data_IF_063241022143
#
_entry.id   IF_063241022143
#
_cell.length_a   1.000
_cell.length_b   1.000
_cell.length_c   1.000
_cell.angle_alpha   90.00
_cell.angle_beta   90.00
_cell.angle_gamma   90.00
#
_symmetry.space_group_name_H-M   'P 1'
#
loop_
_entity.id
_entity.type
_entity.pdbx_description
1 polymer ?
#
# COMPACT_ATOMS: atom_id res chain seq x y z
N UNK A 1 6.63 -10.70 -14.41
CA UNK A 1 6.92 -9.88 -13.70
C UNK A 1 5.44 -8.93 -13.45
N UNK A 2 4.27 -8.64 -14.21
CA UNK A 2 3.29 -8.21 -13.58
C UNK A 2 2.57 -8.72 -12.77
N UNK A 3 2.81 -10.54 -12.34
CA UNK A 3 2.20 -10.71 -11.33
C UNK A 3 2.66 -10.61 -9.99
N UNK A 4 4.33 -10.67 -9.95
CA UNK A 4 4.95 -10.12 -8.48
C UNK A 4 4.11 -9.07 -8.36
N UNK A 5 4.41 -8.00 -8.83
CA UNK A 5 4.24 -6.59 -8.53
C UNK A 5 2.99 -6.23 -8.17
N UNK A 6 1.43 -7.04 -8.45
CA UNK A 6 0.20 -7.60 -7.89
C UNK A 6 0.18 -7.83 -6.76
N UNK A 7 0.92 -9.00 -6.42
CA UNK A 7 1.07 -9.35 -5.08
C UNK A 7 1.72 -8.22 -3.85
N UNK A 8 2.62 -7.79 -4.26
CA UNK A 8 3.47 -6.48 -3.39
C UNK A 8 2.63 -5.31 -2.96
N UNK A 9 2.22 -4.84 -4.22
CA UNK A 9 0.90 -3.82 -4.59
C UNK A 9 -0.59 -3.99 -3.70
N UNK A 10 -0.56 -4.90 -3.34
CA UNK A 10 -1.91 -5.49 -2.86
C UNK A 10 -1.38 -5.60 -0.64
N UNK A 11 -0.45 -6.41 -0.67
CA UNK A 11 0.57 -6.62 0.75
C UNK A 11 0.84 -5.05 0.96
N UNK A 12 1.34 -4.13 0.53
CA UNK A 12 1.60 -3.08 0.65
C UNK A 12 -0.07 -1.93 0.93
N UNK A 13 -0.71 -1.67 0.30
CA UNK A 13 -1.74 -1.29 0.66
C UNK A 13 -2.47 -1.87 1.79
N UNK A 14 -2.85 -2.85 1.77
CA UNK A 14 -3.17 -3.22 3.01
C UNK A 14 -2.74 -3.56 4.31
N UNK A 15 -0.74 -3.25 4.39
CA UNK A 15 -0.34 -3.17 5.19
C UNK A 15 0.03 -1.79 5.80
N UNK A 16 -0.59 -0.62 4.63
CA UNK A 16 -0.48 0.60 5.47
C UNK A 16 -1.90 1.06 6.00
N UNK A 17 -2.71 0.13 5.60
CA UNK A 17 -4.44 0.49 6.01
C UNK A 17 -4.15 0.03 7.53
N UNK A 18 -3.56 -1.31 7.81
CA UNK A 18 -3.33 -2.48 8.89
C UNK A 18 -2.30 -0.78 9.82
N UNK A 19 -1.31 -0.63 9.76
CA UNK A 19 -0.65 0.81 10.00
C UNK A 19 -1.19 1.34 10.92
N UNK A 20 -1.75 2.54 9.48
CA UNK A 20 -2.70 3.31 9.93
C UNK A 20 -4.19 3.47 10.77
N UNK A 21 -4.69 2.16 10.68
CA UNK A 21 -5.51 2.09 11.84
C UNK A 21 -4.50 1.31 13.37
N UNK A 22 -3.78 1.17 13.58
CA UNK A 22 -3.04 0.15 14.55
C UNK A 22 -2.48 1.87 14.91
N UNK A 23 -1.54 2.69 14.77
CA UNK A 23 -1.14 4.14 14.83
C UNK A 23 -2.39 4.78 15.62
N UNK A 24 -3.36 4.72 15.16
CA UNK A 24 -4.89 5.97 15.97
C UNK A 24 -5.39 5.19 16.45
N UNK A 25 -5.19 3.56 16.76
CA UNK A 25 -5.44 2.75 17.87
C UNK A 25 -4.78 3.20 19.12
N UNK A 26 -3.37 3.01 18.80
CA UNK A 26 -2.35 3.17 19.66
C UNK A 26 -2.25 4.97 20.15
N UNK A 27 -2.46 5.62 19.68
CA UNK A 27 -2.60 7.33 20.36
C UNK A 27 -4.07 7.36 20.99
N UNK A 28 -4.78 6.33 20.46
CA UNK A 28 -6.11 6.68 21.43
C UNK A 28 -6.25 6.17 22.74
N UNK A 29 -5.92 4.82 22.83
CA UNK A 29 -5.86 4.01 23.83
C UNK A 29 -4.57 4.37 24.85
N UNK A 30 -3.66 4.80 24.53
CA UNK A 30 -2.52 5.89 25.49
C UNK A 30 -3.11 6.97 25.58
N UNK A 31 -3.56 7.98 24.85
CA UNK A 31 -4.10 9.27 25.10
C UNK A 31 -5.61 8.94 26.69
N UNK A 32 -6.19 7.70 26.29
CA UNK A 32 -7.45 7.50 27.44
C UNK A 32 -6.78 6.87 28.62
N UNK A 33 -5.52 5.93 28.41
CA UNK A 33 -5.09 5.63 30.11
C UNK A 33 -4.33 6.34 30.40
N UNK A 34 -3.36 7.44 29.85
CA UNK A 34 -3.01 8.41 30.72
C UNK A 34 -3.90 9.38 31.92
N UNK A 35 -5.04 9.79 30.98
CA UNK A 35 -6.39 10.22 31.50
C UNK A 35 -6.19 9.93 32.61
N UNK A 36 -7.09 8.28 32.27
CA UNK A 36 -7.59 7.85 33.34
C UNK A 36 -7.13 7.70 34.30
N UNK A 37 -5.20 7.14 34.21
CA UNK A 37 -4.42 6.99 35.22
C UNK A 37 -4.23 8.47 36.13
N UNK A 38 -4.47 9.53 35.34
CA UNK A 38 -4.30 11.08 36.23
C UNK A 38 -5.96 11.38 36.81
N UNK A 39 -7.16 11.24 36.37
CA UNK A 39 -7.91 11.18 37.39
C UNK A 39 -8.37 10.13 38.39
N UNK A 40 -7.60 9.25 38.32
CA UNK A 40 -7.49 8.32 39.15
C UNK A 40 -6.85 8.74 40.58
N UNK A 41 -5.61 8.85 40.16
CA UNK A 41 -4.71 9.52 41.16
C UNK A 41 -5.35 11.05 41.80
N UNK A 42 -6.08 11.79 41.06
CA UNK A 42 -6.79 12.84 41.60
C UNK A 42 -7.90 13.22 42.24
N UNK A 43 -8.49 11.82 42.28
CA UNK A 43 -9.62 11.41 42.85
C UNK A 43 -9.63 10.75 44.13
N UNK A 44 -8.29 9.90 44.19
CA UNK A 44 -7.40 8.89 45.32
C UNK A 44 -6.77 10.31 45.99
N UNK A 45 -6.38 11.27 45.97
CA UNK A 45 -5.80 12.66 46.45
C UNK A 45 -6.94 13.11 46.98
N UNK A 46 -8.04 14.08 46.37
CA UNK A 46 -9.17 14.27 46.77
C UNK A 46 -9.94 13.38 47.82
N UNK A 47 -10.12 11.98 47.74
CA UNK A 47 -10.81 10.81 48.80
C UNK A 47 -10.23 11.10 50.09
N UNK A 48 -8.67 11.06 49.92
CA UNK A 48 -7.65 10.53 50.93
C UNK A 48 -7.99 11.79 51.87
N UNK A 49 -7.82 13.12 50.95
CA UNK A 49 -7.91 14.71 52.40
C UNK A 49 -9.32 14.68 52.69
N UNK A 50 -10.27 14.04 52.27
CA UNK A 50 -11.70 13.94 52.69
C UNK A 50 -11.91 13.36 53.80
N UNK A 51 -11.42 12.04 53.56
CA UNK A 51 -11.49 10.98 54.89
C UNK A 51 -10.81 11.41 55.77
N UNK A 52 -9.38 11.62 56.06
CA UNK A 52 -8.87 12.28 56.89
C UNK A 52 -9.02 13.23 57.97
N UNK A 53 -10.32 14.78 56.57
CA UNK A 53 -10.63 15.16 57.42
C UNK A 53 -11.72 15.01 57.69
N UNK A 54 -12.19 14.24 57.83
CA UNK A 54 -13.62 13.81 58.92
C UNK A 54 -13.10 13.07 59.71
N UNK A 55 -12.21 12.38 59.79
CA UNK A 55 -11.28 11.76 61.05
C UNK A 55 -11.06 12.88 62.17
N UNK A 56 -10.38 14.12 61.54
CA UNK A 56 -9.89 15.22 62.24
C UNK A 56 -11.28 15.94 62.75
N UNK A 57 -11.90 16.27 61.71
CA UNK A 57 -13.12 16.51 62.28
C UNK A 57 -14.02 15.24 63.95
N UNK A 58 -14.58 14.23 63.47
CA UNK A 58 -14.60 13.67 64.71
C UNK A 58 -14.09 13.84 65.69
N UNK A 59 -12.68 14.00 65.78
CA UNK A 59 -11.66 14.22 66.71
C UNK A 59 -12.29 15.67 67.67
N UNK A 60 -12.25 16.77 66.92
CA UNK A 60 -12.73 17.88 67.21
C UNK A 60 -14.26 17.93 68.16
N UNK A 61 -14.96 17.21 67.01
CA UNK A 61 -16.52 16.88 67.84
C UNK A 61 -16.33 16.18 69.24
N UNK A 62 -15.39 15.74 69.34
CA UNK A 62 -15.16 14.57 70.89
C UNK A 62 -14.26 15.38 72.04
N UNK A 63 -14.72 17.11 71.31
CA UNK A 63 -13.64 17.47 72.62
C UNK A 63 -12.66 17.75 72.94
N UNK A 64 -11.89 17.14 71.81
CA UNK A 64 -10.41 16.92 71.93
C UNK A 64 -9.92 18.52 71.62
N UNK A 65 -8.94 19.02 71.98
CA UNK A 65 -8.17 20.38 71.94
C UNK A 65 -7.51 20.27 70.29
N UNK A 66 -7.46 21.28 69.68
CA UNK A 66 -6.68 21.90 68.60
C UNK A 66 -5.70 21.38 68.49
N UNK A 67 -4.58 21.63 69.62
CA UNK A 67 -3.62 21.41 69.67
C UNK A 67 -3.38 19.79 69.78
N UNK A 68 -4.02 19.35 70.65
CA UNK A 68 -3.99 17.93 70.42
C UNK A 68 -4.34 16.71 68.87
N UNK A 69 -5.22 17.53 68.33
CA UNK A 69 -5.66 16.86 67.26
C UNK A 69 -4.28 16.94 66.13
N UNK A 70 -3.47 18.51 65.86
CA UNK A 70 -2.79 18.56 65.35
C UNK A 70 -1.54 17.51 65.79
N UNK A 71 -1.12 17.43 67.09
CA UNK A 71 -0.24 16.10 67.15
C UNK A 71 -0.37 15.12 66.96
N UNK A 72 -1.65 14.77 67.06
CA UNK A 72 -2.23 13.02 66.23
C UNK A 72 -1.90 13.36 64.94
N UNK A 73 -2.19 13.92 64.30
CA UNK A 73 -1.94 14.11 62.69
C UNK A 73 -0.40 14.28 62.29
N UNK A 74 0.53 15.00 62.84
CA UNK A 74 1.90 14.79 62.91
C UNK A 74 2.41 13.59 63.16
N UNK A 75 2.06 13.17 64.22
CA UNK A 75 2.67 11.93 64.76
C UNK A 75 2.05 10.98 63.59
N UNK A 76 1.29 10.91 62.97
CA UNK A 76 0.40 9.75 62.62
C UNK A 76 1.09 9.92 60.75
N UNK A 77 1.28 10.93 60.51
CA UNK A 77 2.47 11.67 59.08
C UNK A 77 3.66 11.47 58.93
N UNK A 78 4.57 11.74 60.22
CA UNK A 78 6.10 12.27 60.53
C UNK A 78 6.49 11.18 59.55
N UNK A 79 7.74 11.44 58.66
CA UNK A 79 8.58 10.42 58.27
C UNK A 79 7.95 9.36 57.52
N UNK A 80 6.94 9.50 56.88
CA UNK A 80 6.01 8.84 56.05
C UNK A 80 6.76 8.88 54.43
N UNK A 81 6.54 8.37 53.78
CA UNK A 81 7.16 8.45 52.05
C UNK A 81 6.74 10.25 51.77
N UNK A 82 7.58 10.66 51.21
CA UNK A 82 7.06 12.16 50.11
C UNK A 82 7.51 12.09 48.94
N UNK A 83 8.05 10.88 48.63
CA UNK A 83 8.37 10.81 47.37
C UNK A 83 7.36 10.64 46.23
N UNK A 84 6.28 9.60 46.73
CA UNK A 84 5.17 9.38 45.78
C UNK A 84 4.26 10.48 46.11
N UNK A 85 3.73 10.33 47.23
CA UNK A 85 2.54 12.11 47.58
C UNK A 85 2.77 11.51 48.95
N UNK A 86 1.89 12.38 50.02
CA UNK A 86 1.78 12.67 51.00
C UNK A 86 0.43 13.60 51.79
N UNK A 87 0.21 13.94 52.55
CA UNK A 87 -1.28 14.84 53.52
C UNK A 87 0.14 15.20 54.31
N UNK A 88 -0.15 16.93 54.15
CA UNK A 88 -0.14 17.85 54.97
C UNK A 88 -1.45 18.95 55.42
N UNK A 89 -1.20 19.50 56.37
CA UNK A 89 -2.39 20.37 56.94
C UNK A 89 -1.84 22.13 57.27
N UNK A 90 -2.96 22.79 56.67
CA UNK A 90 -2.58 24.00 56.43
C UNK A 90 -3.87 24.90 57.26
N UNK A 91 -3.39 26.03 58.02
CA UNK A 91 -4.48 26.91 58.49
C UNK A 91 -4.76 27.89 57.31
N UNK A 92 -6.09 28.12 57.24
CA UNK A 92 -6.74 29.33 55.89
C UNK A 92 -5.70 30.73 55.96
N UNK A 93 -4.65 30.88 57.01
CA UNK A 93 -3.45 31.65 56.72
C UNK A 93 -2.53 31.53 55.80
N UNK A 94 -2.25 30.37 55.90
CA UNK A 94 -1.14 29.67 54.84
C UNK A 94 -0.02 29.59 56.06
N UNK A 95 -0.38 28.98 57.23
CA UNK A 95 0.93 28.31 57.84
C UNK A 95 0.52 26.72 57.93
N UNK A 96 1.81 26.26 58.04
CA UNK A 96 1.43 24.53 57.62
C UNK A 96 1.76 24.60 59.06
N UNK A 97 0.79 23.46 59.26
CA UNK A 97 0.36 23.03 60.82
C UNK A 97 0.88 21.53 61.09
N UNK A 98 1.00 21.07 60.25
CA UNK A 98 1.57 19.42 60.32
C UNK A 98 2.15 18.87 59.03
N UNK A 99 3.30 18.12 58.52
CA UNK A 99 3.62 17.85 57.10
C UNK A 99 4.56 16.83 57.31
N UNK A 100 5.06 16.14 56.41
CA UNK A 100 5.87 14.68 57.47
C UNK A 100 7.35 14.55 57.45
N UNK A 101 7.82 15.72 57.17
CA UNK A 101 8.94 16.48 57.00
C UNK A 101 8.78 17.77 57.97
N UNK A 102 8.84 17.31 59.37
CA UNK A 102 8.99 18.37 60.77
C UNK A 102 9.38 19.79 60.38
N UNK A 103 10.41 19.50 59.47
CA UNK A 103 11.69 20.76 59.35
C UNK A 103 10.37 22.15 58.97
N UNK A 104 9.12 21.48 57.82
CA UNK A 104 8.84 22.33 57.17
C UNK A 104 7.42 23.24 57.81
N UNK A 105 7.34 22.22 59.20
CA UNK A 105 5.92 22.61 60.23
C UNK A 105 6.29 24.34 60.85
N UNK A 106 5.21 25.08 60.60
CA UNK A 106 5.16 26.50 60.33
C UNK A 106 5.79 27.28 59.24
N UNK A 107 6.14 26.61 58.26
CA UNK A 107 6.34 27.66 57.06
C UNK A 107 4.57 28.38 56.92
N UNK A 108 4.73 30.07 56.08
CA UNK A 108 4.10 30.36 56.03
C UNK A 108 4.06 30.51 54.24
N UNK A 109 2.78 29.93 53.42
CA UNK A 109 2.29 29.89 52.47
C UNK A 109 1.96 31.42 52.02
N UNK A 110 2.78 31.92 50.79
CA UNK A 110 2.41 33.18 50.40
C UNK A 110 2.30 32.93 48.73
N UNK A 111 2.06 34.51 48.18
CA UNK A 111 2.02 34.27 46.76
C UNK A 111 3.27 34.40 45.81
N UNK A 112 4.50 34.70 46.47
CA UNK A 112 5.20 33.92 45.82
C UNK A 112 5.96 32.77 45.86
N UNK A 113 5.06 32.11 47.08
CA UNK A 113 5.85 30.62 47.28
C UNK A 113 5.52 29.66 45.86
N UNK A 114 4.11 29.45 45.49
CA UNK A 114 4.15 28.96 44.74
C UNK A 114 2.38 29.21 43.92
N UNK A 115 2.27 28.60 42.91
CA UNK A 115 1.07 28.98 42.01
C UNK A 115 0.42 27.27 42.08
N UNK A 116 -0.34 28.05 41.21
CA UNK A 116 -1.97 26.76 41.19
C UNK A 116 -2.88 26.63 40.29
N UNK A 117 -2.73 25.91 39.55
CA UNK A 117 -3.72 25.49 38.28
C UNK A 117 -4.70 24.46 38.44
N UNK A 118 -6.21 25.40 38.48
CA UNK A 118 -7.10 24.31 38.51
C UNK A 118 -8.09 24.68 36.97
N UNK A 119 -8.04 23.54 36.12
CA UNK A 119 -8.56 23.90 34.76
C UNK A 119 -7.92 24.56 34.20
N UNK A 120 -8.50 25.54 34.01
CA UNK A 120 -7.79 26.70 32.80
C UNK A 120 -7.28 28.19 34.12
N UNK A 121 -7.58 28.06 35.20
CA UNK A 121 -7.78 28.90 35.77
C UNK A 121 -6.08 28.80 36.88
N UNK A 122 -5.41 30.13 36.52
CA UNK A 122 -4.67 30.00 37.13
C UNK A 122 -4.39 31.15 38.73
N UNK A 123 -3.95 30.65 39.97
CA UNK A 123 -4.47 31.60 40.84
C UNK A 123 -3.21 31.40 42.09
N UNK A 124 -2.81 32.15 43.08
CA UNK A 124 -1.43 31.48 43.85
C UNK A 124 -1.96 30.71 45.23
N UNK A 125 -1.28 29.98 45.67
CA UNK A 125 -1.65 28.58 46.38
C UNK A 125 -2.27 29.15 47.33
N UNK A 126 -1.87 29.82 47.93
CA UNK A 126 -2.44 30.60 49.26
C UNK A 126 -4.16 31.09 49.28
N UNK A 127 -4.32 31.62 48.15
CA UNK A 127 -5.75 32.21 47.64
C UNK A 127 -6.52 30.53 47.96
N UNK A 128 -5.95 29.61 47.56
CA UNK A 128 -6.58 28.40 47.25
C UNK A 128 -6.94 27.73 48.83
N UNK A 129 -6.26 27.98 49.75
CA UNK A 129 -6.34 28.06 51.38
C UNK A 129 -7.36 28.94 52.09
N UNK A 130 -7.51 30.10 50.90
CA UNK A 130 -8.21 31.18 52.00
C UNK A 130 -9.72 31.22 51.43
N UNK A 131 -9.54 30.41 50.92
CA UNK A 131 -11.25 30.32 50.58
C UNK A 131 -12.04 28.89 51.02
N UNK A 132 -11.31 28.49 52.12
CA UNK A 132 -12.10 27.43 52.75
C UNK A 132 -12.83 26.45 52.19
N UNK A 133 -12.46 25.89 50.69
CA UNK A 133 -13.27 25.37 49.97
C UNK A 133 -12.60 24.31 49.41
N UNK A 134 -13.21 23.08 48.89
CA UNK A 134 -12.85 21.81 48.46
C UNK A 134 -11.85 22.92 46.88
N UNK A 135 -10.64 22.23 46.62
CA UNK A 135 -10.09 22.38 45.14
C UNK A 135 -9.03 21.40 44.73
N UNK A 136 -8.74 20.90 43.54
CA UNK A 136 -7.62 20.09 43.02
C UNK A 136 -7.10 20.41 42.04
N UNK A 137 -5.61 20.51 41.69
CA UNK A 137 -5.26 21.02 40.70
C UNK A 137 -3.70 20.81 40.54
N UNK A 138 -2.92 21.46 40.16
CA UNK A 138 -1.55 21.59 40.25
C UNK A 138 -0.94 22.34 40.96
N UNK A 139 0.06 22.48 41.82
CA UNK A 139 0.90 23.43 42.54
C UNK A 139 2.42 23.39 41.62
N UNK A 140 2.55 24.55 41.02
CA UNK A 140 3.91 24.39 40.93
C UNK A 140 4.63 25.48 41.90
N UNK A 141 6.23 25.22 41.81
CA UNK A 141 7.26 25.87 42.62
C UNK A 141 7.92 26.87 41.38
N UNK A 142 8.40 28.10 42.22
CA UNK A 142 9.40 28.93 41.37
C UNK A 142 10.72 27.34 41.25
N UNK A 143 11.44 27.25 40.03
CA UNK A 143 12.77 27.19 39.43
C UNK A 143 13.27 26.93 41.19
N UNK A 144 13.66 28.22 41.91
CA UNK A 144 14.73 27.86 42.86
C UNK A 144 14.30 27.38 43.91
N UNK A 145 13.48 26.61 43.81
CA UNK A 145 12.69 25.72 45.13
C UNK A 145 13.47 24.16 45.41
N UNK A 146 14.29 23.85 44.26
CA UNK A 146 14.08 22.89 44.06
C UNK A 146 13.38 21.57 44.48
N UNK A 147 12.12 22.04 44.20
CA UNK A 147 11.07 21.46 44.54
C UNK A 147 9.98 20.80 43.11
N UNK A 148 9.78 19.79 42.81
CA UNK A 148 9.25 19.51 41.42
C UNK A 148 7.46 19.54 41.98
N UNK A 149 6.64 19.86 41.01
CA UNK A 149 5.27 20.46 41.12
C UNK A 149 4.77 19.00 41.50
N UNK A 150 3.45 19.92 42.05
CA UNK A 150 2.79 18.59 42.75
C UNK A 150 1.33 18.53 42.33
N UNK A 151 0.79 17.62 41.95
CA UNK A 151 -1.23 17.14 42.19
C UNK A 151 -1.16 17.38 43.31
N UNK A 152 -2.20 18.21 43.73
CA UNK A 152 -2.63 19.14 45.01
C UNK A 152 -4.17 18.44 44.88
N UNK A 153 -4.88 17.98 46.15
CA UNK A 153 -6.14 18.26 46.38
C UNK A 153 -6.47 18.86 47.89
N UNK A 154 -7.04 19.92 48.08
CA UNK A 154 -7.51 20.37 49.30
C UNK A 154 -8.59 20.36 49.58
N UNK A 155 -9.02 19.80 50.80
CA UNK A 155 -10.31 19.56 51.76
C UNK A 155 -10.40 20.51 52.62
N UNK A 156 -11.37 21.40 53.35
CA UNK A 156 -12.09 21.78 54.27
C UNK A 156 -12.03 20.98 55.82
N UNK A 157 -11.70 20.92 57.14
CA UNK A 157 -12.24 20.21 57.87
C UNK A 157 -12.75 20.96 58.97
N UNK A 158 -14.09 20.13 58.99
CA UNK A 158 -15.30 21.18 59.51
C UNK A 158 -14.94 21.35 60.75
N UNK A 159 -15.83 22.50 61.69
CA UNK A 159 -15.17 22.55 63.22
C UNK A 159 -14.01 23.44 63.21
N UNK A 160 -13.33 23.71 62.34
CA UNK A 160 -11.68 24.69 62.62
C UNK A 160 -11.44 25.25 61.23
N UNK A 161 -10.33 26.02 61.20
CA UNK A 161 -9.86 27.01 60.35
C UNK A 161 -8.72 26.46 59.26
N UNK A 162 -9.18 24.70 58.99
CA UNK A 162 -7.73 24.13 58.51
C UNK A 162 -8.48 23.46 57.10
N UNK A 163 -7.20 23.34 56.14
CA UNK A 163 -7.03 23.10 55.22
C UNK A 163 -6.05 21.67 54.95
N UNK A 164 -7.03 20.42 54.62
CA UNK A 164 -6.40 19.47 54.67
C UNK A 164 -5.88 19.02 52.97
N UNK A 165 -4.64 19.05 52.84
CA UNK A 165 -3.91 18.56 51.42
C UNK A 165 -3.51 17.26 51.05
N UNK A 166 -3.83 16.91 50.12
CA UNK A 166 -2.61 15.38 50.01
C UNK A 166 -2.40 16.11 48.47
N UNK A 167 -0.96 15.68 48.93
CA UNK A 167 0.06 15.95 47.72
C UNK A 167 0.88 14.34 46.79
N UNK A 168 0.61 14.70 45.04
CA UNK A 168 1.13 13.63 44.80
C UNK A 168 2.15 14.40 43.82
N UNK A 169 3.73 13.64 43.57
CA UNK A 169 5.02 14.27 43.18
C UNK A 169 4.36 14.02 41.49
N UNK A 170 4.66 14.92 40.52
CA UNK A 170 4.34 15.15 39.10
C UNK A 170 5.55 14.85 38.61
N UNK A 171 6.22 14.28 39.23
CA UNK A 171 7.81 13.43 38.52
C UNK A 171 7.43 12.49 38.38
N UNK A 172 6.84 11.48 39.99
CA UNK A 172 6.98 9.98 39.47
C UNK A 172 5.49 9.61 38.93
N UNK A 173 4.39 10.36 38.49
CA UNK A 173 3.31 10.45 37.72
C UNK A 173 3.70 10.43 36.48
N UNK A 174 4.72 11.23 35.83
CA UNK A 174 5.80 11.69 34.66
C UNK A 174 6.35 10.09 34.01
N UNK A 175 6.98 9.18 35.34
CA UNK A 175 7.74 8.38 35.19
C UNK A 175 6.30 6.68 35.22
N UNK A 176 5.86 6.92 35.69
CA UNK A 176 4.40 6.04 35.53
C UNK A 176 3.88 5.90 34.16
N UNK A 177 3.73 7.11 33.60
CA UNK A 177 3.36 7.87 32.30
C UNK A 177 4.41 6.93 31.15
N UNK A 178 5.24 7.46 31.42
CA UNK A 178 6.71 7.21 30.34
C UNK A 178 6.45 5.68 30.28
N UNK A 179 6.43 5.05 31.41
CA UNK A 179 6.41 3.23 31.36
C UNK A 179 5.29 2.96 30.67
N UNK A 180 3.83 3.27 30.93
CA UNK A 180 2.75 2.89 30.29
C UNK A 180 3.38 3.14 28.80
N UNK A 181 3.78 4.18 28.25
CA UNK A 181 4.12 4.87 27.05
C UNK A 181 4.69 3.45 26.32
N UNK A 182 5.65 2.85 26.88
CA UNK A 182 6.62 2.13 26.81
C UNK A 182 5.48 0.19 26.61
N UNK A 183 5.25 0.41 27.05
CA UNK A 183 4.32 -0.56 27.40
C UNK A 183 3.22 -0.88 26.21
N UNK A 184 2.84 -0.03 26.33
CA UNK A 184 2.01 0.47 25.07
C UNK A 184 2.23 0.54 23.76
N UNK A 185 3.85 1.29 23.54
CA UNK A 185 4.21 0.80 22.14
C UNK A 185 5.02 -0.60 21.79
N UNK A 186 5.11 -1.48 23.18
CA UNK A 186 5.77 -2.50 22.73
C UNK A 186 4.43 -3.19 22.53
N UNK A 187 3.41 -3.72 22.80
CA UNK A 187 2.04 -3.83 22.65
C UNK A 187 2.11 -3.65 20.71
N UNK A 188 1.81 -2.19 20.81
CA UNK A 188 1.43 -1.89 19.51
C UNK A 188 2.33 -2.46 18.24
N UNK A 189 3.93 -2.56 18.19
CA UNK A 189 4.49 -2.72 17.24
C UNK A 189 4.35 -4.41 17.34
N UNK A 190 4.95 -5.37 18.37
CA UNK A 190 4.46 -6.72 18.39
C UNK A 190 3.02 -7.03 17.50
N UNK A 191 1.99 -6.43 17.75
CA UNK A 191 0.45 -6.58 17.48
C UNK A 191 0.40 -6.67 15.76
N UNK A 192 1.38 -5.33 15.69
CA UNK A 192 1.65 -4.46 13.85
C UNK A 192 2.01 -5.83 13.44
N UNK A 193 3.31 -6.29 13.86
CA UNK A 193 4.38 -7.49 13.37
C UNK A 193 3.39 -8.77 13.25
N UNK A 194 2.49 -9.43 14.30
CA UNK A 194 1.85 -10.43 13.75
C UNK A 194 0.64 -9.98 12.94
N UNK A 195 -0.14 -9.48 13.01
CA UNK A 195 -1.35 -9.01 12.11
C UNK A 195 -0.78 -8.86 9.92
N UNK A 196 0.48 -7.49 10.15
CA UNK A 196 1.27 -7.98 8.72
C UNK A 196 1.55 -9.60 8.56
N UNK A 197 2.57 -10.21 9.58
CA UNK A 197 2.67 -11.36 9.26
C UNK A 197 1.64 -12.31 8.65
N UNK A 198 0.61 -12.37 9.46
CA UNK A 198 -0.57 -12.93 9.11
C UNK A 198 -1.33 -12.78 7.88
N UNK A 199 -1.17 -11.20 7.50
CA UNK A 199 -1.65 -10.64 6.52
C UNK A 199 -1.45 -11.06 5.26
N UNK A 200 0.42 -11.08 5.28
CA UNK A 200 1.13 -11.53 3.98
C UNK A 200 1.00 -13.36 3.60
N UNK A 201 1.34 -14.01 4.92
CA UNK A 201 0.59 -15.76 4.77
C UNK A 201 -0.71 -15.64 4.20
N UNK A 202 -2.23 -14.92 4.67
CA UNK A 202 -3.28 -14.94 4.28
C UNK A 202 -3.13 -14.73 2.58
N UNK A 203 -2.68 -13.48 1.87
CA UNK A 203 -2.56 -12.59 1.04
C UNK A 203 -1.83 -13.89 -0.10
N UNK A 204 -0.83 -14.75 0.76
CA UNK A 204 0.10 -15.48 -0.44
C UNK A 204 -0.53 -16.79 -0.51
N UNK A 205 -1.46 -17.38 0.31
CA UNK A 205 -2.56 -18.39 0.29
C UNK A 205 -3.33 -18.39 -0.69
N UNK A 206 -4.37 -17.11 -0.41
CA UNK A 206 -5.21 -17.13 -1.29
C UNK A 206 -5.16 -16.89 -3.04
N UNK A 207 -3.62 -16.11 -2.97
CA UNK A 207 -3.05 -15.83 -4.49
C UNK A 207 -2.71 -17.17 -5.08
N UNK A 208 -2.12 -18.12 -4.27
CA UNK A 208 -1.35 -19.67 -4.64
C UNK A 208 -2.74 -20.57 -5.16
N UNK A 209 -3.94 -20.81 -4.17
CA UNK A 209 -4.90 -21.18 -4.57
C UNK A 209 -5.98 -20.57 -6.22
N UNK A 210 -5.76 -18.95 -6.18
CA UNK A 210 -6.49 -18.62 -7.22
C UNK A 210 -5.50 -18.76 -8.78
N UNK A 211 -4.08 -18.86 -8.45
CA UNK A 211 -3.68 -19.30 -9.32
C UNK A 211 -3.42 -20.99 -9.80
N UNK A 212 -3.83 -21.40 -9.19
CA UNK A 212 -3.90 -22.93 -9.31
C UNK A 212 -5.48 -23.06 -10.12
N UNK A 213 -6.42 -22.26 -9.58
CA UNK A 213 -7.98 -22.15 -10.49
C UNK A 213 -7.97 -22.27 -11.83
N UNK A 214 -6.77 -20.95 -11.84
CA UNK A 214 -6.87 -20.63 -13.10
C UNK A 214 -5.88 -20.96 -13.98
N UNK A 215 -4.90 -21.98 -13.61
CA UNK A 215 -4.26 -22.60 -14.50
C UNK A 215 -5.02 -23.94 -15.03
N UNK A 216 -5.67 -24.45 -13.91
CA UNK A 216 -6.65 -25.46 -14.18
C UNK A 216 -7.90 -24.93 -15.85
N UNK A 217 -8.05 -24.06 -15.49
CA UNK A 217 -9.37 -23.91 -16.64
C UNK A 217 -8.70 -23.46 -17.50
N UNK A 218 -7.39 -22.98 -17.69
CA UNK A 218 -6.23 -22.35 -18.94
C UNK A 218 -6.00 -24.10 -19.75
N UNK A 219 -5.62 -25.19 -18.52
CA UNK A 219 -5.31 -26.19 -19.64
C UNK A 219 -6.47 -26.80 -20.36
N UNK A 220 -7.41 -27.03 -18.98
CA UNK A 220 -8.93 -27.56 -19.94
C UNK A 220 -9.26 -27.18 -20.96
N UNK A 221 -9.22 -25.72 -21.32
CA UNK A 221 -9.21 -25.05 -22.79
C UNK A 221 -8.64 -25.22 -23.21
N UNK A 222 -7.15 -25.57 -23.11
CA UNK A 222 -6.04 -26.01 -24.05
C UNK A 222 -6.08 -27.25 -24.48
N UNK A 223 -6.84 -28.22 -23.47
CA UNK A 223 -6.71 -29.33 -24.23
C UNK A 223 -8.40 -29.43 -25.05
N UNK A 224 -9.54 -28.78 -24.30
CA UNK A 224 -10.57 -28.50 -25.90
C UNK A 224 -10.26 -28.40 -27.23
N UNK A 225 -9.61 -26.98 -27.31
CA UNK A 225 -8.83 -26.63 -28.45
C UNK A 225 -7.92 -27.76 -29.10
N UNK A 226 -7.01 -28.41 -28.73
CA UNK A 226 -6.34 -29.34 -28.85
C UNK A 226 -7.10 -30.57 -29.18
N UNK A 227 -8.23 -31.48 -29.04
CA UNK A 227 -9.06 -32.06 -29.05
C UNK A 227 -9.85 -31.16 -30.58
N UNK A 228 -10.69 -29.97 -30.50
CA UNK A 228 -11.19 -29.26 -31.57
C UNK A 228 -9.93 -29.43 -32.83
N UNK A 229 -8.61 -29.13 -32.64
CA UNK A 229 -8.03 -29.48 -34.03
C UNK A 229 -7.46 -30.54 -34.12
N UNK A 230 -7.41 -31.58 -33.54
CA UNK A 230 -7.38 -33.29 -33.78
C UNK A 230 -8.82 -33.67 -34.75
N UNK A 231 -10.19 -32.99 -34.20
CA UNK A 231 -11.32 -33.29 -35.03
C UNK A 231 -11.19 -32.79 -36.61
N UNK A 232 -10.76 -31.36 -36.45
CA UNK A 232 -10.47 -30.79 -37.67
C UNK A 232 -9.49 -31.67 -38.93
N UNK A 233 -8.84 -31.67 -38.17
CA UNK A 233 -7.54 -32.68 -39.08
C UNK A 233 -8.29 -33.92 -39.58
N UNK A 234 -8.77 -34.57 -38.70
CA UNK A 234 -9.78 -35.69 -39.23
C UNK A 234 -10.58 -35.72 -40.23
N UNK A 235 -11.48 -34.51 -40.37
CA UNK A 235 -12.69 -33.99 -41.05
C UNK A 235 -11.68 -33.75 -42.58
N UNK A 236 -10.36 -33.11 -42.07
CA UNK A 236 -9.80 -32.65 -43.80
C UNK A 236 -9.19 -33.98 -43.91
N UNK A 237 -8.93 -34.97 -43.52
CA UNK A 237 -8.83 -36.23 -43.96
C UNK A 237 -9.46 -36.74 -44.78
N UNK A 238 -10.87 -37.10 -43.81
CA UNK A 238 -11.72 -37.55 -44.69
C UNK A 238 -12.22 -36.59 -45.86
N UNK A 239 -12.05 -35.59 -46.38
CA UNK A 239 -12.62 -34.69 -47.15
C UNK A 239 -11.57 -35.46 -48.35
N UNK A 240 -10.20 -35.23 -48.37
CA UNK A 240 -9.16 -35.42 -49.07
C UNK A 240 -9.46 -37.19 -49.72
N UNK A 241 -10.07 -38.64 -48.90
CA UNK A 241 -10.00 -39.36 -49.10
C UNK A 241 -11.79 -39.30 -49.91
N UNK A 242 -12.15 -38.48 -49.46
CA UNK A 242 -13.37 -38.77 -50.13
C UNK A 242 -13.84 -38.08 -51.35
N UNK A 243 -12.44 -37.49 -52.03
CA UNK A 243 -12.22 -36.47 -52.97
C UNK A 243 -11.25 -38.05 -54.13
N UNK A 244 -10.88 -39.20 -53.24
CA UNK A 244 -10.07 -40.59 -53.81
C UNK A 244 -10.96 -41.56 -54.42
N UNK A 245 -11.99 -40.89 -54.49
CA UNK A 245 -13.16 -42.18 -55.61
C UNK A 245 -14.50 -41.16 -56.40
N UNK A 246 -13.31 -40.53 -57.29
CA UNK A 246 -14.22 -39.79 -58.59
C UNK A 246 -13.32 -39.84 -59.49
N UNK A 247 -13.00 -40.58 -60.39
CA UNK A 247 -12.63 -40.57 -61.73
C UNK A 247 -11.02 -39.63 -61.74
N UNK A 248 -10.67 -41.03 -62.34
CA UNK A 248 -9.01 -41.15 -63.58
C UNK A 248 -9.21 -39.93 -64.29
N UNK A 249 -7.98 -39.60 -64.69
CA UNK A 249 -8.08 -38.54 -65.75
C UNK A 249 -8.04 -37.69 -66.26
N UNK A 250 -7.91 -36.47 -65.60
CA UNK A 250 -6.91 -35.13 -66.40
C UNK A 250 -6.64 -34.00 -65.07
N UNK A 251 -6.29 -33.55 -64.89
CA UNK A 251 -5.81 -32.27 -64.08
C UNK A 251 -5.03 -31.87 -63.70
N UNK A 252 -3.59 -31.81 -64.23
CA UNK A 252 -2.37 -31.77 -64.11
C UNK A 252 -1.80 -30.04 -64.23
N UNK A 253 -2.85 -28.91 -64.42
CA UNK A 253 -2.75 -28.06 -65.68
C UNK A 253 -3.88 -26.85 -64.59
N UNK A 254 -5.04 -27.56 -63.49
CA UNK A 254 -5.45 -26.21 -62.72
C UNK A 254 -5.88 -25.96 -61.70
N UNK A 255 -4.42 -25.68 -61.08
CA UNK A 255 -4.56 -25.06 -59.51
C UNK A 255 -3.59 -24.03 -59.57
N UNK A 256 -3.91 -23.14 -60.71
CA UNK A 256 -3.58 -21.43 -60.94
C UNK A 256 -3.98 -21.01 -60.13
N UNK A 257 -4.70 -19.85 -58.87
CA UNK A 257 -5.91 -18.92 -58.79
C UNK A 257 -5.49 -17.99 -59.65
N UNK A 258 -6.45 -17.67 -60.20
CA UNK A 258 -6.44 -16.59 -61.24
C UNK A 258 -6.88 -15.25 -60.78
N UNK A 259 -7.63 -15.68 -59.42
CA UNK A 259 -8.23 -14.46 -58.59
C UNK A 259 -7.46 -14.29 -57.34
N UNK A 260 -7.21 -13.38 -57.03
CA UNK A 260 -6.80 -12.93 -55.75
C UNK A 260 -8.05 -12.50 -54.71
N UNK A 261 -8.45 -12.66 -53.38
CA UNK A 261 -9.14 -11.81 -52.74
C UNK A 261 -8.81 -11.72 -51.45
N UNK A 262 -8.49 -10.12 -51.50
CA UNK A 262 -8.05 -9.35 -50.58
C UNK A 262 -9.09 -8.26 -50.06
N UNK A 263 -8.66 -7.92 -48.50
CA UNK A 263 -9.42 -7.18 -48.18
C UNK A 263 -8.79 -5.34 -48.01
N UNK A 264 -10.03 -4.66 -48.59
CA UNK A 264 -9.45 -2.82 -48.22
C UNK A 264 -10.35 -2.59 -47.67
N UNK A 265 -10.09 -1.73 -45.86
CA UNK A 265 -10.85 -1.33 -45.30
C UNK A 265 -11.91 -2.92 -44.82
N UNK A 266 -13.34 -2.52 -45.06
CA UNK A 266 -14.30 -3.06 -44.94
C UNK A 266 -15.08 -3.57 -46.37
N UNK A 267 -14.43 -3.73 -47.60
CA UNK A 267 -15.02 -4.46 -48.72
C UNK A 267 -13.78 -5.25 -49.10
N UNK A 268 -14.46 -6.54 -49.74
CA UNK A 268 -13.70 -7.77 -49.82
C UNK A 268 -13.05 -7.39 -51.89
N UNK A 269 -12.38 -7.18 -52.33
CA UNK A 269 -11.49 -6.80 -53.71
C UNK A 269 -11.40 -7.76 -54.11
N UNK A 270 -11.76 -8.32 -55.97
CA UNK A 270 -10.98 -9.53 -56.45
C UNK A 270 -10.48 -8.93 -57.22
N UNK A 271 -8.70 -9.18 -57.25
CA UNK A 271 -7.86 -8.90 -57.89
C UNK A 271 -7.30 -9.83 -58.98
N UNK A 272 -7.28 -9.46 -60.25
CA UNK A 272 -6.53 -10.75 -61.01
C UNK A 272 -4.87 -10.56 -61.18
N UNK A 273 -4.29 -11.90 -60.78
CA UNK A 273 -2.82 -11.90 -60.83
C UNK A 273 -2.08 -11.74 -62.28
N UNK A 274 -2.82 -10.95 -62.90
CA UNK A 274 -2.40 -10.01 -63.97
C UNK A 274 -1.78 -8.56 -63.65
N UNK A 275 -2.96 -8.34 -62.41
CA UNK A 275 -2.94 -6.56 -61.87
C UNK A 275 -2.06 -6.74 -60.92
N UNK A 276 -0.94 -7.42 -60.31
CA UNK A 276 -0.20 -7.44 -59.58
C UNK A 276 1.27 -7.63 -59.74
N UNK A 277 1.73 -6.20 -59.33
CA UNK A 277 2.85 -5.81 -60.14
C UNK A 277 4.46 -6.82 -58.82
N UNK A 278 3.87 -6.75 -57.45
CA UNK A 278 4.60 -7.36 -56.37
C UNK A 278 4.08 -7.76 -55.41
N UNK A 279 4.17 -8.64 -54.15
CA UNK A 279 4.00 -8.60 -52.95
C UNK A 279 5.29 -8.42 -52.19
N UNK A 280 5.15 -8.22 -50.92
CA UNK A 280 6.00 -7.55 -50.32
C UNK A 280 5.84 -7.76 -48.76
N UNK A 281 6.60 -8.69 -47.44
CA UNK A 281 6.18 -8.40 -46.19
C UNK A 281 6.17 -6.93 -45.56
N UNK A 282 5.89 -6.46 -44.77
CA UNK A 282 5.91 -5.35 -43.93
C UNK A 282 5.69 -5.09 -42.66
N UNK A 283 5.94 -5.04 -41.24
CA UNK A 283 5.49 -5.10 -40.17
C UNK A 283 4.98 -6.09 -39.67
N UNK A 284 5.06 -7.61 -40.43
CA UNK A 284 4.47 -8.70 -40.46
C UNK A 284 2.93 -9.08 -40.76
N UNK A 285 3.03 -8.29 -41.79
CA UNK A 285 1.50 -7.94 -42.74
C UNK A 285 1.90 -8.43 -44.33
N UNK A 286 1.79 -9.23 -44.72
CA UNK A 286 1.62 -9.52 -46.02
C UNK A 286 0.80 -7.77 -46.76
N UNK A 287 1.89 -7.51 -47.93
CA UNK A 287 0.89 -6.28 -48.89
C UNK A 287 0.78 -6.96 -50.41
N UNK A 288 0.39 -6.40 -50.75
CA UNK A 288 0.19 -6.89 -52.48
C UNK A 288 0.23 -5.34 -52.77
N UNK A 289 1.05 -5.08 -54.14
CA UNK A 289 1.58 -3.53 -55.28
C UNK A 289 0.57 -4.18 -56.26
N UNK A 290 -0.35 -3.52 -56.79
CA UNK A 290 -0.68 -3.47 -58.03
C UNK A 290 -0.34 -2.75 -58.97
N UNK A 291 -0.09 -2.67 -60.63
CA UNK A 291 0.40 -2.00 -61.68
C UNK A 291 0.06 -0.38 -61.57
N UNK A 292 -1.10 -0.13 -61.35
CA UNK A 292 -1.91 1.00 -60.70
C UNK A 292 -1.68 1.53 -59.73
N UNK A 293 -0.34 1.27 -58.60
CA UNK A 293 -0.08 2.02 -57.64
C UNK A 293 -0.65 1.54 -56.38
N UNK A 294 -1.55 0.68 -56.10
CA UNK A 294 -2.87 0.86 -55.33
C UNK A 294 -2.05 -0.24 -54.69
N UNK A 295 -2.80 -0.15 -53.13
CA UNK A 295 -1.52 -1.53 -52.23
C UNK A 295 -2.82 -2.14 -51.42
N UNK A 296 -2.62 -3.10 -51.22
CA UNK A 296 -4.00 -3.49 -50.10
C UNK A 296 -3.11 -5.06 -49.09
N UNK A 297 -3.71 -5.08 -48.61
CA UNK A 297 -3.49 -6.50 -47.81
C UNK A 297 -3.93 -7.52 -47.77
N UNK A 298 -3.27 -8.78 -47.33
CA UNK A 298 -3.40 -10.02 -47.57
C UNK A 298 -3.13 -10.87 -45.96
N UNK A 299 -3.70 -11.93 -45.88
CA UNK A 299 -3.59 -12.63 -44.79
C UNK A 299 -3.03 -14.11 -44.59
N UNK A 300 -2.52 -14.21 -46.19
CA UNK A 300 -2.14 -15.23 -46.51
C UNK A 300 -0.36 -15.12 -46.35
N UNK A 301 0.47 -15.75 -46.21
CA UNK A 301 2.18 -15.53 -45.95
C UNK A 301 2.61 -15.73 -47.38
N UNK A 302 3.68 -15.26 -47.26
CA UNK A 302 4.82 -15.32 -48.94
C UNK A 302 4.78 -16.74 -49.14
N UNK A 303 5.40 -17.33 -48.50
CA UNK A 303 5.20 -18.75 -48.64
C UNK A 303 4.49 -19.56 -49.40
N UNK A 304 3.26 -19.61 -48.98
CA UNK A 304 1.78 -19.91 -49.02
C UNK A 304 1.06 -19.15 -50.71
N UNK A 305 1.92 -17.79 -50.89
CA UNK A 305 1.64 -17.17 -51.96
C UNK A 305 2.70 -17.64 -53.02
N UNK A 306 3.56 -17.81 -52.46
CA UNK A 306 4.73 -18.41 -54.05
C UNK A 306 4.26 -19.96 -54.31
N UNK A 307 3.49 -20.71 -53.55
CA UNK A 307 3.04 -22.06 -54.02
C UNK A 307 1.64 -21.77 -54.85
N UNK A 308 1.25 -20.82 -54.67
CA UNK A 308 -0.56 -20.82 -55.28
C UNK A 308 -0.57 -19.55 -56.42
N UNK A 309 0.51 -18.91 -56.50
CA UNK A 309 0.75 -18.20 -57.55
C UNK A 309 1.76 -18.84 -58.97
N UNK A 310 0.84 -18.00 -59.84
CA UNK A 310 2.13 -18.41 -61.43
C UNK A 310 3.65 -19.47 -61.07
N UNK A 311 4.32 -19.79 -60.99
CA UNK A 311 5.62 -19.99 -60.70
C UNK A 311 6.55 -19.33 -62.28
N UNK A 312 5.89 -19.47 -63.08
CA UNK A 312 6.53 -18.50 -64.81
C UNK A 312 6.57 -17.14 -64.52
N UNK A 313 5.23 -16.40 -63.66
CA UNK A 313 4.65 -15.16 -63.81
C UNK A 313 5.71 -14.26 -62.44
N UNK A 314 5.37 -15.64 -61.14
CA UNK A 314 5.60 -15.11 -60.16
C UNK A 314 6.89 -15.76 -59.82
N UNK A 315 7.99 -14.63 -59.11
CA UNK A 315 9.18 -15.20 -58.55
C UNK A 315 9.56 -14.63 -57.02
N UNK A 316 9.60 -15.73 -56.46
CA UNK A 316 9.99 -15.35 -54.63
C UNK A 316 11.90 -14.43 -54.81
N UNK A 317 11.63 -13.43 -54.72
CA UNK A 317 12.94 -12.82 -55.07
C UNK A 317 13.92 -12.29 -53.69
N UNK A 318 13.19 -12.42 -52.26
CA UNK A 318 13.67 -13.00 -51.16
C UNK A 318 12.84 -13.05 -50.01
N UNK A 319 13.03 -13.03 -48.53
CA UNK A 319 12.32 -13.70 -47.72
C UNK A 319 11.22 -12.49 -47.70
N UNK A 320 11.64 -11.24 -47.91
CA UNK A 320 10.19 -9.98 -47.83
C UNK A 320 9.59 -10.09 -49.11
N UNK A 321 9.70 -10.29 -50.59
CA UNK A 321 9.55 -10.20 -51.75
C UNK A 321 8.81 -10.51 -52.55
N UNK A 322 7.96 -11.25 -53.25
CA UNK A 322 7.45 -11.75 -54.74
C UNK A 322 7.74 -10.59 -55.44
N UNK A 323 8.30 -11.21 -56.73
CA UNK A 323 8.25 -10.00 -58.23
C UNK A 323 7.60 -10.50 -59.17
N UNK A 324 6.80 -9.95 -59.50
CA UNK A 324 5.86 -10.46 -61.48
C UNK A 324 7.15 -10.12 -62.29
N UNK A 325 7.40 -10.34 -62.95
CA UNK A 325 8.09 -10.40 -64.32
C UNK A 325 7.70 -9.29 -65.31
N UNK A 326 6.32 -9.06 -65.15
CA UNK A 326 6.11 -7.65 -65.68
C UNK A 326 6.45 -6.97 -65.33
N UNK A 327 6.21 -6.73 -63.60
CA UNK A 327 6.99 -5.52 -62.84
C UNK A 327 8.16 -4.95 -63.07
N UNK A 328 9.55 -5.79 -63.20
CA UNK A 328 10.79 -5.80 -63.80
C UNK A 328 10.92 -4.64 -64.79
N UNK A 329 11.81 -3.85 -64.57
CA UNK A 329 12.08 -2.59 -65.65
C UNK A 329 13.27 -2.77 -65.51
N UNK A 330 14.44 -2.68 -63.94
CA UNK A 330 15.19 -2.99 -64.77
C UNK A 330 15.96 -3.85 -63.92
N UNK A 331 17.09 -4.72 -63.87
CA UNK A 331 18.15 -5.57 -63.19
C UNK A 331 19.35 -4.93 -63.24
N UNK A 332 20.27 -4.39 -62.12
CA UNK A 332 21.37 -4.05 -62.22
C UNK A 332 21.82 -4.88 -60.94
N UNK A 333 23.19 -4.96 -61.74
CA UNK A 333 24.57 -5.90 -60.76
C UNK A 333 25.05 -4.74 -59.68
N UNK A 334 25.00 -5.57 -58.41
CA UNK A 334 24.78 -4.31 -57.34
C UNK A 334 25.64 -5.58 -56.39
N UNK A 335 26.95 -4.66 -56.11
CA UNK A 335 28.08 -5.09 -55.29
C UNK A 335 28.96 -6.84 -56.11
N UNK A 336 29.45 -7.78 -55.01
CA UNK A 336 29.91 -8.67 -55.27
C UNK A 336 29.32 -9.44 -55.70
N UNK A 337 28.42 -9.55 -56.84
CA UNK A 337 27.49 -10.64 -57.19
C UNK A 337 26.23 -10.72 -56.93
N UNK A 338 25.75 -9.76 -56.92
CA UNK A 338 24.13 -9.53 -56.24
C UNK A 338 23.62 -8.87 -57.50
N UNK A 339 22.16 -9.14 -57.44
CA UNK A 339 21.24 -8.05 -58.44
C UNK A 339 20.04 -7.37 -57.68
N UNK A 340 20.09 -6.36 -58.39
CA UNK A 340 19.23 -5.43 -57.52
C UNK A 340 18.12 -5.38 -58.61
N UNK A 341 16.73 -5.44 -58.38
CA UNK A 341 15.42 -5.21 -58.99
C UNK A 341 14.84 -4.34 -58.80
N UNK A 342 15.05 -3.73 -59.96
CA UNK A 342 13.99 -1.98 -60.06
C UNK A 342 12.62 -2.15 -60.62
N UNK A 343 11.63 -2.55 -59.71
CA UNK A 343 10.15 -2.73 -60.41
C UNK A 343 9.37 -1.33 -60.38
N UNK A 344 8.45 -1.62 -61.22
CA UNK A 344 7.26 -0.41 -61.92
C UNK A 344 5.56 -1.01 -61.14
N UNK A 345 5.15 -0.41 -59.46
CA UNK A 345 5.49 1.26 -59.07
C UNK A 345 6.91 0.78 -58.29
N UNK A 346 7.59 1.66 -57.86
CA UNK A 346 8.76 1.57 -57.44
C UNK A 346 8.86 1.34 -55.93
N UNK A 347 9.31 0.62 -55.46
CA UNK A 347 9.44 -0.01 -54.49
C UNK A 347 9.72 0.99 -53.12
N UNK A 348 9.38 0.70 -51.86
CA UNK A 348 10.15 1.93 -50.91
C UNK A 348 11.80 1.18 -50.72
N UNK A 349 11.69 0.12 -50.39
CA UNK A 349 13.32 -0.98 -49.97
C UNK A 349 13.73 -1.22 -51.58
N UNK A 350 14.85 -1.60 -51.08
CA UNK A 350 15.81 -2.25 -52.71
C UNK A 350 15.36 -3.94 -52.53
N UNK A 351 15.05 -4.05 -53.50
CA UNK A 351 14.73 -5.65 -53.84
C UNK A 351 16.15 -6.07 -54.29
N UNK A 352 16.73 -6.89 -53.58
CA UNK A 352 17.60 -7.29 -53.63
C UNK A 352 17.80 -9.26 -53.80
N UNK A 353 18.20 -9.79 -54.81
CA UNK A 353 18.75 -11.29 -55.12
C UNK A 353 20.26 -11.28 -54.66
N UNK A 354 20.19 -12.14 -53.56
CA UNK A 354 21.31 -13.34 -53.07
C UNK A 354 22.27 -13.72 -54.24
N UNK A 355 23.64 -13.13 -54.07
CA UNK A 355 24.48 -14.57 -54.77
C UNK A 355 23.79 -15.86 -55.29
N UNK A 356 23.48 -16.51 -54.18
CA UNK A 356 23.42 -18.02 -54.30
C UNK A 356 22.30 -18.19 -54.88
N UNK A 357 21.55 -17.26 -55.25
CA UNK A 357 19.84 -17.44 -56.19
C UNK A 357 20.09 -16.43 -57.56
N UNK A 358 20.89 -15.75 -57.94
CA UNK A 358 21.49 -15.45 -58.81
C UNK A 358 21.28 -16.53 -60.38
N UNK A 359 21.84 -17.69 -60.21
CA UNK A 359 21.56 -18.38 -61.14
C UNK A 359 20.31 -18.85 -61.53
N UNK A 360 19.48 -19.29 -60.25
CA UNK A 360 18.35 -19.63 -60.25
C UNK A 360 17.45 -18.30 -61.03
N UNK A 361 17.47 -17.08 -60.53
CA UNK A 361 16.73 -15.83 -61.13
C UNK A 361 17.14 -16.06 -62.40
N UNK A 362 18.17 -16.12 -62.85
CA UNK A 362 18.65 -15.98 -64.16
C UNK A 362 18.07 -16.87 -65.00
N UNK A 363 17.69 -17.85 -64.54
CA UNK A 363 17.06 -19.15 -65.42
C UNK A 363 15.36 -18.90 -65.62
N UNK A 364 15.24 -18.56 -64.42
CA UNK A 364 14.11 -17.86 -64.48
C UNK A 364 13.56 -17.00 -65.52
N UNK A 365 13.83 -16.02 -65.43
CA UNK A 365 13.51 -15.35 -66.79
C UNK A 365 14.20 -15.55 -68.49
N UNK A 366 14.93 -16.84 -68.72
CA UNK A 366 14.95 -16.97 -69.69
C UNK A 366 14.20 -18.20 -70.27
N UNK A 367 13.12 -18.75 -69.17
CA UNK A 367 11.92 -19.52 -69.23
C UNK A 367 10.63 -18.61 -70.25
#
# INVERSE_FOLDING_TARGET
MKKFKLYTITFLAVGFVILLISFLSFQYLYKSSRQELFNGKLEAGKRESREIGKLLELQLKSGLSKQKVIQNLQNSIVNTDTESGFICMYDQTGIELCHPDPALVGQVINKSNSDFISGETTSDFIDVLNSGKENTGIRNFSKTSNRSSEIVSVSPVAGSDWMLASHINTRVIGQEISDLYLRFLLIFLLATLIILGSSFFLIRMIYKKYESYKERQVNDLNNEVNALTAMNNQLNRIHSNSNADKDTADEAAENLKKRLITYHKDELISLEATEIAYFFLENNIVYIKTHSGNQFSINSSLDELARMLDQFKFYRANRQYIVNISAISKILIYGKNQLKIIVTPKSEDDILISKNRVAEFKKWLDQ
#
